data_IF_771921574757
#
_entry.id   IF_771921574757
#
_cell.length_a   1.000
_cell.length_b   1.000
_cell.length_c   1.000
_cell.angle_alpha   90.00
_cell.angle_beta   90.00
_cell.angle_gamma   90.00
#
_symmetry.space_group_name_H-M   'P 1'
#
loop_
_entity.id
_entity.type
_entity.pdbx_description
1 polymer ?
#
# COMPACT_ATOMS: atom_id res chain seq x y z
N UNK A 1 4.96 8.27 -24.37
CA UNK A 1 4.00 8.81 -23.59
C UNK A 1 5.30 10.19 -22.86
N UNK A 2 5.21 11.22 -22.92
CA UNK A 2 5.71 11.93 -21.95
C UNK A 2 5.04 12.04 -20.06
N UNK A 3 6.30 11.76 -19.62
CA UNK A 3 6.13 12.29 -18.09
C UNK A 3 5.19 10.94 -17.38
N UNK A 4 5.91 9.27 -17.97
CA UNK A 4 5.18 8.23 -17.28
C UNK A 4 5.78 8.20 -16.11
N UNK A 5 5.54 8.16 -14.52
CA UNK A 5 6.09 7.72 -13.65
C UNK A 5 6.48 6.56 -13.68
N UNK A 6 7.58 6.27 -12.85
CA UNK A 6 8.33 4.80 -12.93
C UNK A 6 9.43 4.27 -14.49
N UNK A 7 8.98 5.64 -15.25
CA UNK A 7 9.77 5.13 -16.34
C UNK A 7 10.75 6.36 -16.71
N UNK A 8 9.63 7.65 -17.37
CA UNK A 8 10.65 9.21 -17.72
C UNK A 8 10.61 9.87 -15.90
N UNK A 9 9.78 9.21 -15.10
CA UNK A 9 9.28 10.60 -14.04
C UNK A 9 9.65 9.97 -12.84
N UNK A 10 10.18 10.31 -11.54
CA UNK A 10 10.83 9.15 -10.64
C UNK A 10 9.49 8.98 -9.66
N UNK A 11 9.19 8.04 -9.14
CA UNK A 11 8.73 8.04 -8.34
C UNK A 11 9.27 7.91 -6.71
N UNK A 12 8.49 9.14 -5.77
CA UNK A 12 9.16 9.11 -4.82
C UNK A 12 8.41 8.18 -3.21
N UNK A 13 8.69 7.96 -2.95
CA UNK A 13 7.96 6.74 -1.82
C UNK A 13 7.69 6.74 -0.86
N UNK A 14 7.19 6.83 -0.80
CA UNK A 14 6.63 7.41 0.87
C UNK A 14 7.63 7.41 2.20
N UNK A 15 7.63 7.89 2.53
CA UNK A 15 9.14 8.03 4.28
C UNK A 15 8.43 7.43 5.10
N UNK A 16 7.03 7.67 5.55
CA UNK A 16 6.35 6.98 6.84
C UNK A 16 5.47 7.02 6.61
N UNK A 17 5.07 5.93 6.19
CA UNK A 17 3.38 5.04 5.44
C UNK A 17 2.78 4.40 6.90
N UNK A 18 1.93 4.88 7.30
CA UNK A 18 0.95 4.01 8.54
C UNK A 18 0.94 2.26 8.70
N UNK A 19 0.78 2.31 6.86
CA UNK A 19 0.38 0.67 6.17
C UNK A 19 1.58 0.70 4.88
N UNK A 20 1.99 -0.63 4.97
CA UNK A 20 2.88 -0.76 3.44
C UNK A 20 2.16 -2.02 3.32
N UNK A 21 1.89 -2.65 2.11
CA UNK A 21 1.49 -3.50 1.21
C UNK A 21 2.04 -4.03 0.13
N UNK A 22 2.58 -5.36 -0.24
CA UNK A 22 2.88 -5.45 -1.31
C UNK A 22 2.33 -6.60 -2.17
N UNK A 23 1.79 -6.36 -3.44
CA UNK A 23 0.16 -6.48 -4.16
C UNK A 23 1.07 -7.28 -5.10
N UNK A 24 2.58 -7.62 -4.95
CA UNK A 24 3.00 -8.56 -5.84
C UNK A 24 3.61 -9.89 -5.30
N UNK A 25 2.69 -10.79 -6.29
CA UNK A 25 2.39 -12.36 -5.56
C UNK A 25 1.57 -12.59 -4.37
N UNK A 26 0.48 -11.63 -3.92
CA UNK A 26 -0.52 -11.85 -2.77
C UNK A 26 -1.71 -11.48 -3.91
N UNK A 27 -2.30 -12.63 -3.46
CA UNK A 27 -3.99 -12.36 -3.22
C UNK A 27 -4.42 -11.35 -3.53
N UNK A 28 -5.89 -10.10 -3.47
CA UNK A 28 -6.03 -8.88 -3.08
C UNK A 28 -6.73 -9.80 -1.75
N UNK A 29 -7.56 -10.20 -1.99
CA UNK A 29 -8.13 -11.07 -0.01
C UNK A 29 -7.37 -10.94 1.06
N UNK A 30 -6.14 -11.54 0.76
CA UNK A 30 -5.07 -11.53 1.94
C UNK A 30 -4.60 -10.13 2.26
N UNK A 31 -4.37 -9.29 0.99
CA UNK A 31 -4.02 -8.03 1.51
C UNK A 31 -5.43 -7.50 2.10
N UNK A 32 -6.48 -7.24 2.05
CA UNK A 32 -7.55 -6.67 2.59
C UNK A 32 -7.68 -6.96 3.73
N UNK A 33 -7.36 -8.22 4.03
CA UNK A 33 -7.51 -8.82 5.23
C UNK A 33 -6.49 -8.49 6.18
N UNK A 34 -5.22 -7.96 5.65
CA UNK A 34 -4.26 -7.75 6.21
C UNK A 34 -3.92 -6.18 6.55
N UNK A 35 -5.08 -4.93 5.81
CA UNK A 35 -5.13 -3.66 5.85
C UNK A 35 -6.04 -3.22 7.40
N UNK A 36 -7.06 -4.50 6.93
CA UNK A 36 -8.42 -4.56 7.61
C UNK A 36 -8.18 -4.41 9.11
N UNK A 37 -7.17 -5.66 9.39
CA UNK A 37 -6.79 -6.23 10.71
C UNK A 37 -5.51 -5.34 11.38
N UNK A 38 -4.61 -4.49 10.18
CA UNK A 38 -3.92 -3.19 11.21
C UNK A 38 -4.83 -2.31 11.31
N UNK A 39 -5.94 -1.66 10.49
CA UNK A 39 -7.19 -0.60 10.69
C UNK A 39 -7.64 -1.15 12.08
N UNK A 40 -8.19 -1.86 12.45
CA UNK A 40 -8.42 -2.43 13.78
C UNK A 40 -7.70 -2.15 14.92
N UNK A 41 -6.29 -2.72 15.07
CA UNK A 41 -5.18 -2.77 15.80
C UNK A 41 -4.72 -1.13 16.02
N UNK A 42 -4.95 -0.04 14.68
CA UNK A 42 -5.10 0.99 15.18
C UNK A 42 -6.04 2.16 16.21
N UNK A 43 -7.28 1.05 16.60
CA UNK A 43 -8.46 1.84 16.84
C UNK A 43 -9.22 2.31 16.09
N UNK A 44 -9.30 2.48 14.89
CA UNK A 44 -10.56 3.32 13.73
C UNK A 44 -11.77 2.29 14.20
N UNK A 45 -11.70 1.11 13.87
CA UNK A 45 -12.96 -0.03 13.41
C UNK A 45 -12.91 -1.12 14.43
N UNK A 46 -13.86 -1.36 15.10
CA UNK A 46 -14.30 -2.40 16.52
C UNK A 46 -14.09 -3.91 15.97
#
# INVERSE_FOLDING_TARGET
IKEFTGISDPYEAPTDAEIVVNSSGTPPEELVDQIFIRIKKMGFIK
#
